data_IF_416528255866
#
_entry.id   IF_416528255866
#
_cell.length_a   1.000
_cell.length_b   1.000
_cell.length_c   1.000
_cell.angle_alpha   90.00
_cell.angle_beta   90.00
_cell.angle_gamma   90.00
#
_symmetry.space_group_name_H-M   'P 1'
#
loop_
_entity.id
_entity.type
_entity.pdbx_description
1 polymer ?
#
# COMPACT_ATOMS: atom_id res chain seq x y z
N UNK A 1 -4.28 -9.20 -42.63
CA UNK A 1 -4.81 -7.95 -41.21
C UNK A 1 -5.40 -8.92 -40.04
N UNK A 2 -4.75 -9.62 -39.43
CA UNK A 2 -5.49 -9.89 -38.33
C UNK A 2 -5.50 -9.22 -37.17
N UNK A 3 -6.80 -8.77 -36.78
CA UNK A 3 -7.76 -7.82 -35.32
C UNK A 3 -7.18 -8.97 -34.46
N UNK A 4 -6.20 -8.68 -33.54
CA UNK A 4 -6.81 -9.97 -32.16
C UNK A 4 -7.79 -8.91 -31.49
N UNK A 5 -8.73 -9.94 -31.50
CA UNK A 5 -9.54 -8.95 -30.55
C UNK A 5 -9.07 -9.00 -28.92
N UNK A 6 -8.50 -7.53 -28.70
CA UNK A 6 -8.10 -7.17 -27.26
C UNK A 6 -9.41 -7.07 -26.60
N UNK A 7 -9.28 -8.32 -25.42
CA UNK A 7 -10.57 -7.98 -24.72
C UNK A 7 -10.70 -6.61 -24.02
N UNK A 8 -11.48 -5.96 -24.15
CA UNK A 8 -11.71 -4.59 -23.20
C UNK A 8 -11.42 -5.10 -21.48
N UNK A 9 -10.96 -5.00 -21.18
CA UNK A 9 -10.42 -5.13 -19.67
C UNK A 9 -11.54 -4.53 -18.94
N UNK A 10 -12.52 -5.07 -18.60
CA UNK A 10 -13.32 -4.10 -18.10
C UNK A 10 -13.19 -3.50 -16.85
N UNK A 11 -13.06 -2.10 -16.50
CA UNK A 11 -12.65 -1.22 -15.38
C UNK A 11 -13.27 -2.13 -13.98
N UNK A 12 -12.27 -2.15 -13.57
CA UNK A 12 -12.58 -2.95 -12.11
C UNK A 12 -13.65 -1.76 -11.29
N UNK A 13 -14.30 -2.26 -10.41
CA UNK A 13 -15.64 -2.17 -9.94
C UNK A 13 -15.65 -2.36 -8.37
N UNK A 14 -16.58 -1.72 -7.55
CA UNK A 14 -16.96 -2.14 -6.13
C UNK A 14 -17.42 -2.99 -6.17
N UNK A 15 -18.18 -4.18 -7.26
CA UNK A 15 -18.42 -5.42 -7.09
C UNK A 15 -17.15 -6.18 -7.25
N UNK A 16 -16.40 -6.23 -7.77
CA UNK A 16 -15.12 -6.80 -7.92
C UNK A 16 -14.61 -6.97 -6.65
N UNK A 17 -15.22 -6.48 -5.38
CA UNK A 17 -14.46 -6.44 -3.75
C UNK A 17 -14.36 -7.94 -3.60
N UNK A 18 -13.04 -8.36 -3.10
CA UNK A 18 -12.77 -10.08 -2.55
C UNK A 18 -12.44 -9.78 -1.33
N UNK A 19 -13.30 -10.50 -0.59
CA UNK A 19 -12.49 -9.88 1.07
C UNK A 19 -11.52 -10.70 1.66
N UNK A 20 -11.03 -11.57 0.70
CA UNK A 20 -9.65 -12.56 0.81
C UNK A 20 -8.48 -11.69 0.54
N UNK A 21 -8.43 -11.16 -0.38
CA UNK A 21 -7.42 -9.69 -1.03
C UNK A 21 -8.09 -8.38 -1.24
N UNK A 22 -8.03 -7.90 -0.45
CA UNK A 22 -9.08 -6.29 -0.38
C UNK A 22 -7.34 -5.30 -0.97
N UNK A 23 -6.15 -5.44 -0.52
CA UNK A 23 -4.88 -4.74 -0.91
C UNK A 23 -3.90 -5.67 -1.04
N UNK A 24 -3.12 -5.38 -2.01
CA UNK A 24 -1.63 -6.42 -2.32
C UNK A 24 -0.63 -6.07 -0.72
N UNK A 25 0.41 -6.71 -0.46
CA UNK A 25 1.54 -6.31 0.18
C UNK A 25 2.31 -5.25 -0.87
N UNK A 26 2.48 -5.45 -1.97
CA UNK A 26 2.94 -4.32 -2.67
C UNK A 26 2.39 -2.87 -2.67
N UNK A 27 0.80 -2.88 -2.96
CA UNK A 27 0.30 -2.02 -2.83
C UNK A 27 0.15 -1.48 -1.62
N UNK A 28 0.30 -1.87 -0.66
CA UNK A 28 0.50 -1.17 0.85
C UNK A 28 1.75 -0.82 1.53
N UNK A 29 2.62 -1.41 0.74
CA UNK A 29 4.66 -1.53 1.32
C UNK A 29 5.20 -0.25 0.18
N UNK A 30 4.10 0.02 -1.06
CA UNK A 30 4.85 1.20 -1.84
C UNK A 30 5.31 2.63 -1.49
N UNK A 31 5.89 2.82 -0.39
CA UNK A 31 6.03 4.46 -0.47
C UNK A 31 6.61 5.26 -1.18
N UNK A 32 6.63 5.02 -2.47
CA UNK A 32 7.46 5.62 -3.84
C UNK A 32 5.52 6.14 -4.55
N UNK A 33 4.76 5.93 -4.25
CA UNK A 33 3.41 6.46 -4.74
C UNK A 33 2.97 7.72 -4.94
N UNK A 34 3.51 8.35 -3.85
CA UNK A 34 3.32 10.16 -3.72
C UNK A 34 4.60 10.84 -3.01
N UNK A 35 5.03 12.12 -3.09
CA UNK A 35 6.25 12.70 -2.42
C UNK A 35 5.49 13.72 -1.44
N UNK A 36 5.71 14.47 -0.54
CA UNK A 36 5.62 15.39 0.25
C UNK A 36 4.21 16.64 -0.89
N UNK A 37 5.14 17.30 -1.47
CA UNK A 37 4.46 17.96 -2.25
C UNK A 37 2.90 17.41 -3.22
N UNK A 38 3.64 16.43 -3.80
CA UNK A 38 2.15 15.64 -4.38
C UNK A 38 0.45 14.98 -3.36
N UNK A 39 1.37 14.59 -2.48
CA UNK A 39 0.25 14.84 -1.04
C UNK A 39 -0.59 15.81 -0.67
N UNK A 40 0.49 16.88 -0.68
CA UNK A 40 -0.43 18.57 -0.63
C UNK A 40 -0.97 18.90 -1.68
N UNK A 41 -0.56 18.71 -3.15
CA UNK A 41 -1.63 18.84 -4.24
C UNK A 41 -3.08 17.94 -4.32
N UNK A 42 -2.51 16.60 -3.82
CA UNK A 42 -3.73 15.93 -3.85
C UNK A 42 -4.82 16.13 -2.70
N UNK A 43 -4.70 16.79 -1.71
CA UNK A 43 -5.59 17.37 -0.54
C UNK A 43 -5.87 18.79 -1.46
N UNK A 44 -4.90 19.33 -1.42
CA UNK A 44 -5.92 20.90 -2.23
C UNK A 44 -7.22 20.53 -3.14
N UNK A 45 -6.28 19.80 -4.32
CA UNK A 45 -7.36 19.25 -5.17
C UNK A 45 -8.36 18.19 -4.99
N UNK A 46 -8.53 18.13 -4.04
CA UNK A 46 -9.80 17.32 -3.15
C UNK A 46 -10.57 18.13 -2.81
N UNK A 47 -10.09 19.07 -1.69
CA UNK A 47 -10.41 19.94 -1.32
C UNK A 47 -9.62 20.96 -1.11
N UNK A 48 -9.94 22.22 -2.36
CA UNK A 48 -9.40 23.70 -2.17
C UNK A 48 -9.52 24.58 -0.86
N UNK A 49 -10.35 24.22 0.06
CA UNK A 49 -11.09 24.95 1.36
C UNK A 49 -12.07 26.48 0.64
N UNK A 50 -12.08 27.05 1.23
CA UNK A 50 -12.67 28.32 1.48
C UNK A 50 -14.05 28.25 1.57
N UNK A 51 -15.04 27.41 2.37
CA UNK A 51 -16.55 27.32 2.86
C UNK A 51 -16.47 28.63 3.89
N UNK A 52 -17.63 29.57 3.69
CA UNK A 52 -17.93 30.28 4.26
C UNK A 52 -19.29 30.76 4.94
N UNK A 53 -19.36 29.38 4.85
CA UNK A 53 -20.89 29.44 5.91
C UNK A 53 -20.75 29.00 7.67
N UNK A 54 -19.81 30.22 7.81
CA UNK A 54 -19.26 30.27 9.60
C UNK A 54 -20.81 30.15 10.44
N UNK A 55 -21.92 29.92 10.26
CA UNK A 55 -23.08 30.25 10.69
C UNK A 55 -23.18 28.53 11.36
N UNK A 56 -22.70 27.60 11.16
CA UNK A 56 -22.70 26.12 11.12
C UNK A 56 -21.95 26.23 12.18
N UNK A 57 -20.55 26.78 12.38
CA UNK A 57 -19.62 26.71 13.80
C UNK A 57 -21.10 27.30 15.17
N UNK A 58 -22.07 27.86 15.04
CA UNK A 58 -22.56 28.53 16.11
C UNK A 58 -23.56 27.29 16.11
N UNK A 59 -24.11 26.97 14.93
CA UNK A 59 -25.65 26.15 15.19
C UNK A 59 -24.62 24.52 15.76
N UNK A 60 -23.63 24.60 15.24
CA UNK A 60 -23.50 23.10 15.81
C UNK A 60 -21.98 23.29 17.29
N UNK A 61 -22.35 24.10 18.16
CA UNK A 61 -21.67 24.65 19.15
C UNK A 61 -20.63 23.93 19.92
N UNK A 62 -21.40 22.55 20.05
CA UNK A 62 -20.86 21.46 20.91
C UNK A 62 -19.20 20.85 20.61
N UNK A 63 -18.96 21.10 19.14
CA UNK A 63 -17.26 20.94 18.55
C UNK A 63 -16.77 22.27 18.79
N UNK A 64 -15.50 22.42 18.13
CA UNK A 64 -14.41 23.74 18.17
C UNK A 64 -14.36 23.20 16.27
N UNK A 65 -14.19 24.38 15.47
CA UNK A 65 -13.43 24.68 14.05
C UNK A 65 -12.31 25.79 13.87
N UNK A 66 -12.09 25.16 13.34
CA UNK A 66 -10.90 26.54 12.72
C UNK A 66 -11.57 27.67 11.87
N UNK A 67 -11.19 28.63 11.78
CA UNK A 67 -11.97 29.85 10.98
C UNK A 67 -10.86 30.74 11.13
N UNK A 68 -10.86 30.76 9.86
CA UNK A 68 -9.55 32.10 9.26
C UNK A 68 -10.29 32.91 8.02
N UNK A 69 -9.98 34.42 8.49
CA UNK A 69 -10.73 35.19 7.62
C UNK A 69 -12.16 34.52 7.35
N UNK A 70 -13.07 34.77 8.20
CA UNK A 70 -14.32 34.24 7.89
C UNK A 70 -14.22 32.80 6.93
N UNK A 71 -13.65 31.86 6.85
CA UNK A 71 -13.58 30.89 6.40
C UNK A 71 -13.39 29.49 7.16
N UNK A 72 -13.76 28.49 7.10
CA UNK A 72 -13.06 27.19 7.76
C UNK A 72 -11.94 26.67 6.95
N UNK A 73 -11.29 26.66 7.96
CA UNK A 73 -9.64 25.85 7.26
C UNK A 73 -9.92 24.38 7.45
N UNK A 74 -10.24 23.73 6.37
CA UNK A 74 -9.82 22.20 5.86
C UNK A 74 -8.30 22.01 6.04
N UNK A 75 -8.53 20.79 5.85
CA UNK A 75 -6.93 19.44 5.96
C UNK A 75 -6.16 19.83 4.89
N UNK A 76 -6.49 20.19 4.23
CA UNK A 76 -5.34 20.82 3.39
C UNK A 76 -4.25 22.40 3.53
N UNK A 77 -5.42 22.89 4.86
CA UNK A 77 -4.43 24.07 5.16
C UNK A 77 -3.98 24.31 6.56
N UNK A 78 -4.56 23.15 7.17
CA UNK A 78 -4.68 22.65 8.91
C UNK A 78 -3.13 22.57 8.75
N UNK A 79 -2.20 23.19 10.05
CA UNK A 79 -1.26 22.79 10.41
C UNK A 79 -1.42 21.93 12.01
N UNK A 80 -0.27 21.53 11.96
CA UNK A 80 -0.41 20.51 13.79
C UNK A 80 1.21 20.96 14.39
N UNK A 81 1.08 21.23 15.58
CA UNK A 81 1.98 21.75 16.15
C UNK A 81 2.20 20.04 16.80
N UNK A 82 3.87 20.14 16.99
CA UNK A 82 4.58 18.87 17.81
C UNK A 82 6.48 18.94 18.20
N UNK A 83 6.00 19.40 19.17
CA UNK A 83 7.82 19.69 19.56
C UNK A 83 7.84 20.94 19.70
N UNK A 84 6.77 21.94 19.10
CA UNK A 84 7.12 23.36 18.82
C UNK A 84 7.37 23.44 17.45
N UNK A 85 7.32 22.69 16.34
CA UNK A 85 7.23 22.83 15.49
C UNK A 85 5.95 22.55 14.67
N UNK A 86 6.08 23.37 13.76
CA UNK A 86 4.21 23.35 12.78
C UNK A 86 4.58 22.19 11.76
N UNK A 87 3.73 21.47 11.74
CA UNK A 87 3.74 20.37 10.45
C UNK A 87 2.17 20.53 9.30
N UNK A 88 2.63 20.60 8.50
CA UNK A 88 1.32 20.44 7.52
C UNK A 88 0.96 18.98 7.02
N UNK A 89 -0.65 19.11 7.32
CA UNK A 89 -1.17 17.56 7.22
C UNK A 89 -0.55 16.86 6.20
N UNK A 90 -0.20 17.37 4.87
CA UNK A 90 1.24 16.66 3.90
C UNK A 90 2.24 16.28 4.26
N UNK A 91 2.84 16.87 5.47
CA UNK A 91 3.91 16.88 6.32
C UNK A 91 3.94 15.35 7.26
N UNK A 92 2.85 15.25 7.67
CA UNK A 92 2.65 14.10 8.73
C UNK A 92 2.11 13.03 8.37
N UNK A 93 1.68 13.03 7.06
CA UNK A 93 1.26 11.77 6.02
C UNK A 93 2.36 11.46 5.62
N UNK A 94 3.35 12.08 5.15
CA UNK A 94 4.49 11.59 4.48
C UNK A 94 5.44 10.78 5.23
N UNK A 95 5.74 11.88 6.05
CA UNK A 95 6.48 11.37 7.62
C UNK A 95 5.84 9.76 7.69
N UNK A 96 4.53 9.67 8.17
CA UNK A 96 4.25 8.42 8.83
C UNK A 96 4.35 7.08 7.86
N UNK A 97 4.16 7.87 6.81
CA UNK A 97 4.48 6.90 5.39
C UNK A 97 5.65 6.44 5.23
N UNK A 98 6.83 7.39 5.43
CA UNK A 98 8.17 6.98 4.78
C UNK A 98 8.72 6.18 6.76
N UNK A 99 8.16 6.67 7.41
CA UNK A 99 8.50 6.57 8.89
C UNK A 99 8.39 4.62 9.11
N UNK A 100 7.13 4.91 8.70
CA UNK A 100 6.94 3.09 8.77
C UNK A 100 6.49 2.34 7.85
N UNK A 101 7.57 3.00 6.18
CA UNK A 101 6.93 1.98 5.05
C UNK A 101 5.84 1.44 4.69
N UNK A 102 5.03 2.26 4.88
CA UNK A 102 3.11 2.24 4.32
C UNK A 102 2.79 3.05 2.82
N UNK A 103 2.42 3.00 2.13
CA UNK A 103 2.19 3.90 1.11
C UNK A 103 1.31 4.57 1.38
N UNK A 104 1.41 5.97 1.16
CA UNK A 104 1.10 7.03 1.76
C UNK A 104 -0.69 7.59 0.68
N UNK A 105 -0.83 6.69 -0.15
CA UNK A 105 -2.42 6.76 -0.66
C UNK A 105 -3.34 5.40 0.56
N UNK A 106 -2.55 5.17 1.15
CA UNK A 106 -3.06 4.26 1.78
C UNK A 106 -4.12 5.22 3.30
N UNK A 107 -2.75 5.81 3.73
CA UNK A 107 -3.41 6.31 4.69
C UNK A 107 -4.49 7.81 4.50
N UNK A 108 -3.96 7.94 3.09
CA UNK A 108 -4.81 9.29 2.77
C UNK A 108 -6.49 8.53 2.54
N UNK A 109 -6.95 7.43 2.46
CA UNK A 109 -7.57 6.58 2.34
C UNK A 109 -8.18 6.47 3.11
N UNK A 110 -7.67 6.14 4.54
CA UNK A 110 -8.11 5.70 5.79
C UNK A 110 -8.61 6.50 6.25
N UNK A 111 -8.00 8.15 6.25
CA UNK A 111 -8.43 9.32 6.58
C UNK A 111 -9.98 9.69 5.83
N UNK A 112 -9.83 9.77 4.61
CA UNK A 112 -10.93 9.87 4.21
C UNK A 112 -12.52 8.89 4.91
N UNK A 113 -11.84 7.84 4.69
CA UNK A 113 -12.64 6.28 5.11
C UNK A 113 -13.13 6.46 6.71
N UNK A 114 -12.36 6.92 7.59
CA UNK A 114 -13.07 7.22 9.16
C UNK A 114 -13.51 8.70 9.20
N UNK A 115 -12.86 9.68 8.73
CA UNK A 115 -13.53 10.69 9.24
C UNK A 115 -13.88 11.98 8.43
N UNK A 116 -14.18 11.30 6.61
CA UNK A 116 -14.28 12.22 5.56
C UNK A 116 -13.33 13.47 5.90
N UNK A 117 -12.19 13.74 6.42
CA UNK A 117 -11.10 14.80 6.38
C UNK A 117 -10.62 15.26 5.49
N UNK A 118 -10.64 14.51 4.17
CA UNK A 118 -10.26 15.01 3.03
C UNK A 118 -10.86 15.69 2.51
N UNK A 119 -12.22 15.62 2.44
CA UNK A 119 -13.57 15.71 1.60
C UNK A 119 -14.23 16.70 2.29
N UNK A 120 -14.10 17.31 3.52
CA UNK A 120 -14.59 17.81 4.77
C UNK A 120 -14.70 19.31 4.78
N UNK A 121 -14.99 20.23 4.27
CA UNK A 121 -15.06 21.47 3.94
C UNK A 121 -15.17 22.55 4.95
N UNK A 122 -15.77 21.75 6.47
CA UNK A 122 -15.82 22.46 7.39
C UNK A 122 -15.06 21.65 8.89
N UNK A 123 -14.36 20.80 8.47
CA UNK A 123 -13.67 19.98 9.60
C UNK A 123 -13.77 20.63 11.23
N UNK A 124 -14.18 19.81 12.12
CA UNK A 124 -14.30 20.02 13.55
C UNK A 124 -12.80 19.73 14.41
N UNK A 125 -13.14 19.88 15.61
CA UNK A 125 -11.57 19.12 16.16
C UNK A 125 -11.58 17.85 16.79
N UNK A 126 -12.97 17.36 17.01
CA UNK A 126 -13.38 15.73 17.01
C UNK A 126 -12.50 14.95 16.07
N UNK A 127 -13.16 15.33 14.40
CA UNK A 127 -12.62 14.84 13.18
C UNK A 127 -10.79 14.50 13.25
N UNK A 128 -10.41 15.77 13.93
CA UNK A 128 -9.00 15.77 14.12
C UNK A 128 -8.20 14.46 15.26
N UNK A 129 -9.02 14.94 16.16
CA UNK A 129 -9.10 14.64 17.23
C UNK A 129 -8.53 12.77 17.12
N UNK A 130 -9.62 11.95 16.40
CA UNK A 130 -9.69 10.92 16.04
C UNK A 130 -9.80 10.26 14.44
N UNK A 131 -8.61 11.09 13.89
CA UNK A 131 -8.81 11.15 11.87
C UNK A 131 -8.65 9.61 11.44
N UNK A 132 -8.09 8.51 12.18
CA UNK A 132 -7.98 7.54 11.44
C UNK A 132 -8.85 6.64 12.36
N UNK A 133 -9.47 6.88 13.41
CA UNK A 133 -9.97 5.79 14.60
C UNK A 133 -9.40 4.96 15.32
N UNK A 134 -8.01 5.09 15.26
CA UNK A 134 -7.55 4.16 16.13
C UNK A 134 -7.31 4.22 17.21
N UNK A 135 -7.32 3.31 18.41
CA UNK A 135 -7.46 3.02 19.56
C UNK A 135 -9.23 3.34 20.12
N UNK A 136 -10.26 3.65 18.94
CA UNK A 136 -11.66 3.80 19.14
C UNK A 136 -12.31 2.88 19.20
N UNK A 137 -12.70 1.79 20.04
CA UNK A 137 -13.14 0.53 20.02
C UNK A 137 -14.86 0.73 19.80
N UNK A 138 -15.60 0.28 18.95
CA UNK A 138 -17.10 -0.21 18.49
C UNK A 138 -17.61 0.67 20.49
N UNK A 139 -16.83 -0.74 21.68
CA UNK A 139 -17.75 -0.72 22.47
C UNK A 139 -17.21 0.21 24.08
N UNK A 140 -16.14 1.26 23.87
CA UNK A 140 -15.72 2.08 24.56
C UNK A 140 -15.06 3.10 23.94
N UNK A 141 -15.10 4.12 25.35
CA UNK A 141 -14.34 5.33 25.02
C UNK A 141 -13.31 5.33 23.87
N UNK A 142 -12.27 6.23 22.95
CA UNK A 142 -11.49 6.38 22.69
C UNK A 142 -10.62 6.88 23.63
N UNK A 143 -9.21 5.98 23.54
CA UNK A 143 -8.20 6.03 24.31
C UNK A 143 -7.46 7.56 23.98
N UNK A 144 -7.38 8.44 24.95
CA UNK A 144 -6.99 9.45 25.14
C UNK A 144 -5.54 10.17 24.43
N UNK A 145 -4.88 8.77 24.84
CA UNK A 145 -3.75 8.39 24.27
C UNK A 145 -2.86 9.19 22.76
N UNK A 146 -3.76 8.13 22.07
CA UNK A 146 -4.14 8.21 20.20
C UNK A 146 -4.33 9.44 20.17
N UNK A 147 -4.99 10.68 20.93
CA UNK A 147 -5.51 11.53 20.35
C UNK A 147 -4.56 12.60 19.37
N UNK A 148 -5.72 13.26 18.23
CA UNK A 148 -4.52 14.23 17.83
C UNK A 148 -4.31 13.74 16.06
N UNK A 149 -4.55 14.33 15.49
CA UNK A 149 -3.76 13.91 13.88
C UNK A 149 -2.96 13.02 13.92
N UNK A 150 -1.58 14.05 14.41
CA UNK A 150 -0.53 13.02 14.22
C UNK A 150 -0.07 12.26 14.59
N UNK A 151 -0.63 11.48 15.67
CA UNK A 151 -0.67 10.68 16.33
C UNK A 151 -1.63 9.77 15.96
N UNK A 152 -2.39 9.84 15.37
CA UNK A 152 -3.76 9.20 14.53
C UNK A 152 -3.14 7.98 13.56
N UNK A 153 -2.57 8.89 12.50
CA UNK A 153 -1.80 9.07 11.34
C UNK A 153 -0.55 7.90 11.68
N UNK A 154 0.38 8.02 12.56
CA UNK A 154 1.29 7.38 12.82
C UNK A 154 0.93 6.15 13.32
N UNK A 155 0.11 6.19 14.35
CA UNK A 155 -0.30 4.63 15.06
C UNK A 155 -0.96 3.88 13.74
N UNK A 156 -1.84 4.51 13.25
CA UNK A 156 -2.40 3.80 11.91
C UNK A 156 -1.20 2.78 11.24
N UNK A 157 0.07 3.78 10.53
CA UNK A 157 0.85 3.40 9.74
C UNK A 157 2.08 2.22 10.87
N UNK A 158 1.66 2.62 11.79
CA UNK A 158 2.75 1.69 12.72
C UNK A 158 2.25 -0.03 12.62
N UNK A 159 0.38 0.10 13.54
CA UNK A 159 0.04 -0.96 12.92
C UNK A 159 -0.52 -1.96 11.72
N UNK A 160 -0.42 -0.97 10.60
CA UNK A 160 0.24 -1.75 9.09
C UNK A 160 1.14 -2.21 8.86
N UNK A 161 2.59 -1.88 9.69
CA UNK A 161 3.59 -2.19 9.33
C UNK A 161 4.05 -2.89 10.39
N UNK A 162 3.30 -3.59 11.76
CA UNK A 162 3.50 -4.42 12.84
C UNK A 162 3.22 -6.05 12.02
N UNK A 163 1.73 -5.74 11.18
CA UNK A 163 1.49 -6.80 10.70
C UNK A 163 2.04 -7.68 9.37
N UNK A 164 2.79 -6.63 8.55
CA UNK A 164 3.26 -6.83 7.31
C UNK A 164 4.48 -7.31 8.22
N UNK A 165 5.09 -6.96 9.19
CA UNK A 165 6.73 -7.30 9.71
C UNK A 165 6.35 -9.00 10.26
N UNK A 166 4.66 -9.67 10.51
CA UNK A 166 4.79 -10.85 11.47
C UNK A 166 4.44 -10.66 12.30
N UNK A 167 3.91 -9.78 13.14
CA UNK A 167 3.18 -8.84 14.23
C UNK A 167 2.35 -9.52 14.30
N UNK A 168 1.55 -9.52 15.64
CA UNK A 168 0.49 -10.06 16.06
C UNK A 168 -1.04 -9.72 15.13
N UNK A 169 -1.98 -10.35 14.65
CA UNK A 169 -3.40 -10.31 13.67
C UNK A 169 -3.85 -11.00 15.03
N UNK A 170 -5.37 -11.05 14.62
CA UNK A 170 -6.19 -11.88 14.99
C UNK A 170 -6.81 -12.74 13.55
N UNK A 171 -5.97 -12.15 12.64
CA UNK A 171 -6.88 -12.88 11.01
C UNK A 171 -5.40 -13.05 10.57
N UNK A 172 -4.76 -13.84 10.83
CA UNK A 172 -3.78 -14.41 9.83
C UNK A 172 -4.37 -14.65 8.68
N UNK A 173 -3.19 -14.76 7.67
CA UNK A 173 -3.09 -15.17 6.57
C UNK A 173 -3.37 -17.28 6.19
N UNK A 174 -4.66 -17.15 5.63
CA UNK A 174 -5.55 -18.39 5.99
C UNK A 174 -6.95 -18.20 5.91
N UNK A 175 -7.26 -19.40 6.52
CA UNK A 175 -8.70 -19.55 6.50
C UNK A 175 -9.17 -18.94 7.91
N UNK A 176 -9.86 -17.91 8.04
CA UNK A 176 -10.64 -16.99 9.51
C UNK A 176 -12.08 -17.60 8.89
N UNK A 177 -13.00 -17.01 10.44
CA UNK A 177 -14.33 -16.92 10.24
C UNK A 177 -14.37 -15.16 10.69
N UNK A 178 -14.71 -14.32 9.30
CA UNK A 178 -14.95 -13.00 9.64
C UNK A 178 -16.55 -12.60 9.98
N UNK A 179 -16.80 -12.00 11.21
CA UNK A 179 -17.97 -11.09 11.43
C UNK A 179 -18.71 -10.32 9.90
N UNK A 180 -20.00 -10.29 10.15
CA UNK A 180 -20.48 -9.19 9.22
C UNK A 180 -20.73 -8.10 9.55
N UNK A 181 -20.76 -7.65 11.03
CA UNK A 181 -21.35 -7.11 11.44
C UNK A 181 -20.73 -7.28 13.33
N UNK A 182 -21.00 -6.16 14.36
CA UNK A 182 -20.11 -5.76 15.37
C UNK A 182 -21.27 -6.92 16.39
N UNK A 183 -22.78 -6.63 15.79
CA UNK A 183 -24.21 -7.66 16.30
C UNK A 183 -23.78 -8.73 15.63
N UNK A 184 -23.06 -10.15 16.54
CA UNK A 184 -22.52 -11.36 16.35
C UNK A 184 -24.10 -12.38 15.78
N UNK A 185 -25.49 -11.57 15.95
CA UNK A 185 -26.47 -12.44 15.47
C UNK A 185 -26.57 -11.74 13.85
N UNK A 186 -25.48 -11.06 13.61
CA UNK A 186 -25.72 -10.61 11.74
C UNK A 186 -24.90 -11.76 11.10
N UNK A 187 -24.41 -12.74 12.06
CA UNK A 187 -23.53 -14.14 11.39
C UNK A 187 -22.07 -13.78 10.91
N UNK A 188 -21.54 -14.50 9.76
CA UNK A 188 -20.27 -14.29 9.49
C UNK A 188 -19.90 -15.06 8.28
N UNK A 189 -18.76 -15.16 7.45
CA UNK A 189 -18.62 -16.29 6.91
C UNK A 189 -16.96 -16.92 6.92
N UNK A 190 -16.79 -17.83 6.21
CA UNK A 190 -15.34 -17.80 5.85
C UNK A 190 -14.16 -17.14 5.35
N UNK A 191 -13.26 -16.76 5.25
CA UNK A 191 -12.74 -15.69 3.96
C UNK A 191 -11.04 -16.33 4.38
N UNK A 192 -10.71 -16.91 3.15
CA UNK A 192 -9.23 -17.00 3.22
C UNK A 192 -8.85 -15.83 2.84
N UNK A 193 -7.83 -15.67 4.09
CA UNK A 193 -6.82 -14.28 4.05
C UNK A 193 -6.05 -14.21 2.69
N UNK A 194 -5.48 -13.86 1.74
CA UNK A 194 -3.88 -14.22 1.03
C UNK A 194 -3.33 -13.83 1.25
N UNK A 195 -3.01 -12.39 1.75
CA UNK A 195 -2.30 -11.59 2.48
C UNK A 195 -1.95 -11.03 3.70
N UNK A 196 -0.67 -10.68 3.87
CA UNK A 196 -0.52 -10.03 4.83
C UNK A 196 -1.25 -8.28 5.13
N UNK A 197 -1.04 -7.60 3.59
CA UNK A 197 -1.96 -6.65 3.87
C UNK A 197 -3.48 -6.47 4.04
N UNK A 198 -4.34 -7.39 3.32
CA UNK A 198 -5.44 -7.40 3.68
C UNK A 198 -5.84 -8.20 5.76
N UNK A 199 -4.53 -8.69 5.69
CA UNK A 199 -4.39 -9.39 7.51
C UNK A 199 -4.41 -7.78 8.29
N UNK A 200 -3.92 -7.13 8.41
CA UNK A 200 -3.92 -5.52 8.46
C UNK A 200 -4.87 -4.74 8.66
N UNK A 201 -5.81 -4.78 7.36
CA UNK A 201 -7.07 -4.09 7.50
C UNK A 201 -7.92 -4.89 8.39
N UNK A 202 -8.05 -6.00 8.40
CA UNK A 202 -8.79 -6.95 9.16
C UNK A 202 -8.23 -6.90 10.59
N UNK A 203 -7.29 -6.65 10.90
CA UNK A 203 -6.67 -6.33 12.12
C UNK A 203 -6.95 -4.22 12.59
N UNK A 204 -7.23 -3.81 11.73
CA UNK A 204 -7.53 -2.30 11.79
C UNK A 204 -9.26 -2.28 11.51
N UNK A 205 -10.30 -3.20 11.12
CA UNK A 205 -11.46 -2.93 10.70
C UNK A 205 -11.90 -4.74 10.54
N UNK A 206 -12.47 -5.45 11.48
CA UNK A 206 -12.57 -6.60 11.86
C UNK A 206 -13.94 -7.46 11.46
N UNK A 207 -14.26 -6.63 10.03
CA UNK A 207 -15.65 -7.12 10.05
C UNK A 207 -15.37 -7.19 8.24
N UNK A 208 -16.07 -8.07 7.48
CA UNK A 208 -16.51 -7.67 6.09
C UNK A 208 -17.75 -7.71 5.48
N UNK A 209 -17.92 -6.94 4.75
CA UNK A 209 -19.06 -6.69 3.52
C UNK A 209 -19.89 -7.92 3.71
N UNK A 210 -21.67 -8.01 4.07
CA UNK A 210 -21.64 -9.36 2.97
C UNK A 210 -22.55 -8.75 1.62
N UNK A 211 -22.57 -9.49 1.42
CA UNK A 211 -22.95 -9.49 -0.45
C UNK A 211 -23.91 -8.36 -0.83
N UNK A 212 -25.12 -8.03 -0.33
CA UNK A 212 -25.95 -6.81 -0.26
C UNK A 212 -25.11 -5.49 0.18
N UNK A 213 -24.27 -5.58 0.86
CA UNK A 213 -23.60 -4.23 1.28
C UNK A 213 -22.58 -4.14 -0.17
N UNK A 214 -21.72 -5.05 -0.59
CA UNK A 214 -21.01 -4.76 -1.84
C UNK A 214 -22.22 -4.40 -2.85
N UNK A 215 -23.42 -5.07 -2.92
CA UNK A 215 -24.25 -4.86 -4.07
C UNK A 215 -24.85 -3.20 -4.12
N UNK A 216 -25.24 -2.67 -3.00
CA UNK A 216 -26.00 -1.52 -2.85
C UNK A 216 -24.57 -0.38 -2.35
N UNK A 217 -23.33 -0.42 -2.84
CA UNK A 217 -22.73 0.48 -2.86
C UNK A 217 -23.11 1.77 -3.48
N UNK A 218 -23.29 3.07 -3.05
CA UNK A 218 -22.91 3.48 -1.67
C UNK A 218 -23.18 3.48 -0.46
N UNK A 219 -24.82 3.02 -0.99
CA UNK A 219 -25.51 2.31 0.28
C UNK A 219 -25.14 1.44 1.53
N UNK A 220 -26.42 1.37 1.95
CA UNK A 220 -26.39 0.31 3.19
C UNK A 220 -27.16 -0.70 2.63
N UNK A 221 -26.77 -1.61 3.87
CA UNK A 221 -27.62 -3.05 4.06
C UNK A 221 -28.00 -3.93 5.19
N UNK A 222 -28.78 -4.03 5.77
CA UNK A 222 -29.07 -4.55 7.44
C UNK A 222 -28.37 -5.88 7.11
N UNK A 223 -27.13 -5.74 8.32
CA UNK A 223 -26.11 -6.53 9.16
C UNK A 223 -24.75 -6.45 7.85
N UNK A 224 -25.03 -5.39 7.36
CA UNK A 224 -23.73 -5.05 6.14
C UNK A 224 -22.71 -4.21 7.29
N UNK A 225 -21.24 -4.63 7.54
CA UNK A 225 -20.26 -3.58 7.62
C UNK A 225 -19.37 -2.49 6.11
N UNK A 226 -19.24 -1.68 6.50
CA UNK A 226 -18.40 -0.57 5.46
C UNK A 226 -17.25 -0.31 5.12
N UNK A 227 -16.71 -0.68 6.56
CA UNK A 227 -15.09 -0.12 6.57
C UNK A 227 -14.13 -0.40 5.69
N UNK A 228 -14.38 -2.10 4.91
CA UNK A 228 -13.52 -2.70 4.45
C UNK A 228 -13.40 -2.23 2.85
N UNK A 229 -14.99 -2.28 2.58
CA UNK A 229 -15.61 -2.02 1.32
C UNK A 229 -15.37 -0.64 1.21
N UNK A 230 -15.45 0.69 1.90
CA UNK A 230 -15.02 1.67 1.20
C UNK A 230 -13.65 1.78 1.35
N UNK A 231 -12.97 1.39 2.20
CA UNK A 231 -11.13 1.15 1.87
C UNK A 231 -11.04 1.11 0.40
N UNK A 232 -11.84 -0.21 0.01
CA UNK A 232 -11.32 -0.42 -1.58
C UNK A 232 -12.17 0.48 -2.48
N UNK A 233 -12.99 0.43 -2.62
CA UNK A 233 -13.73 1.39 -3.38
C UNK A 233 -13.36 2.93 -3.52
N UNK A 234 -12.68 3.41 -2.09
CA UNK A 234 -12.11 4.61 -2.39
C UNK A 234 -10.30 4.88 -2.63
N UNK A 235 -10.04 4.09 -3.09
CA UNK A 235 -8.86 3.30 -3.08
C UNK A 235 -8.76 2.98 -4.34
N UNK A 236 -9.31 2.16 -5.00
CA UNK A 236 -9.89 2.41 -6.07
C UNK A 236 -10.55 3.42 -7.26
N UNK A 237 -11.28 4.06 -6.51
CA UNK A 237 -11.74 5.43 -7.47
C UNK A 237 -10.62 6.63 -7.27
N UNK A 238 -9.95 6.39 -6.48
CA UNK A 238 -8.70 7.22 -6.40
C UNK A 238 -7.39 6.96 -6.99
N UNK A 239 -7.07 5.74 -6.55
CA UNK A 239 -5.64 5.29 -6.99
C UNK A 239 -5.64 4.37 -7.92
N UNK A 240 -6.63 3.82 -8.58
CA UNK A 240 -7.05 2.15 -9.28
C UNK A 240 -7.03 1.25 -8.38
N UNK A 241 -6.47 0.21 -9.15
CA UNK A 241 -6.82 -1.27 -8.42
C UNK A 241 -5.63 -1.82 -7.20
N UNK A 242 -6.00 -1.50 -5.85
CA UNK A 242 -5.48 -1.92 -4.08
C UNK A 242 -4.75 -3.35 -4.70
N UNK A 243 -5.24 -4.10 -5.36
CA UNK A 243 -4.78 -5.70 -5.66
C UNK A 243 -3.92 -5.74 -6.49
N UNK A 244 -3.56 -4.78 -7.07
CA UNK A 244 -2.24 -4.72 -7.90
C UNK A 244 -0.94 -5.21 -7.43
N UNK A 245 -0.19 -6.40 -8.11
CA UNK A 245 0.88 -6.73 -7.90
C UNK A 245 2.23 -6.20 -8.95
N UNK A 246 1.48 -5.40 -9.64
CA UNK A 246 2.39 -5.09 -10.93
C UNK A 246 3.75 -4.70 -10.34
N UNK A 247 4.64 -5.16 -10.11
CA UNK A 247 6.12 -4.57 -9.65
C UNK A 247 6.44 -3.23 -10.64
N UNK A 248 5.64 -1.97 -10.62
CA UNK A 248 6.16 -1.14 -11.25
C UNK A 248 7.56 -1.50 -11.98
N UNK A 249 7.90 -1.78 -13.41
CA UNK A 249 9.50 -2.03 -14.03
C UNK A 249 10.54 -1.71 -12.69
N UNK A 250 11.42 -2.82 -12.83
CA UNK A 250 12.87 -2.33 -11.98
C UNK A 250 13.37 -1.99 -13.03
N UNK A 251 14.23 -0.28 -12.55
CA UNK A 251 15.21 0.03 -13.49
C UNK A 251 16.00 -0.47 -13.19
N UNK A 252 16.33 -1.59 -14.43
CA UNK A 252 17.27 -1.88 -14.46
C UNK A 252 18.84 -0.79 -15.36
N UNK A 253 19.76 -0.54 -14.26
CA UNK A 253 21.06 0.01 -15.15
C UNK A 253 21.69 -1.33 -15.92
N UNK A 254 22.17 -0.68 -17.28
CA UNK A 254 22.71 -1.62 -17.59
C UNK A 254 24.59 -1.25 -17.42
N UNK A 255 24.91 -1.78 -16.75
CA UNK A 255 26.61 -2.07 -16.79
C UNK A 255 27.26 -1.76 -17.97
N UNK A 256 27.60 -0.26 -17.98
CA UNK A 256 27.89 0.67 -19.25
C UNK A 256 29.08 0.16 -19.74
N UNK A 257 28.59 -0.53 -20.93
CA UNK A 257 29.75 -0.77 -22.38
C UNK A 257 30.01 0.94 -23.07
N UNK A 258 31.17 0.75 -22.94
CA UNK A 258 31.03 2.43 -23.73
C UNK A 258 30.63 2.26 -25.20
N UNK A 259 29.65 2.89 -25.79
CA UNK A 259 29.04 2.58 -27.03
C UNK A 259 27.44 2.64 -27.18
N UNK A 260 26.57 3.51 -27.51
CA UNK A 260 25.34 4.02 -27.93
C UNK A 260 24.91 2.73 -27.87
N UNK A 261 23.08 2.73 -27.19
CA UNK A 261 22.27 2.73 -28.06
C UNK A 261 21.08 2.07 -26.82
N UNK A 262 20.18 3.34 -26.76
CA UNK A 262 19.03 2.44 -25.83
C UNK A 262 17.74 2.46 -26.95
N UNK A 263 17.28 1.25 -26.91
CA UNK A 263 16.12 0.53 -27.38
C UNK A 263 14.61 1.55 -27.10
N UNK A 264 14.46 2.23 -28.07
CA UNK A 264 12.74 2.85 -27.56
C UNK A 264 12.06 2.27 -27.63
N UNK A 265 11.63 0.89 -27.49
CA UNK A 265 10.64 -0.01 -27.16
C UNK A 265 10.08 -0.69 -25.84
N UNK A 266 11.16 -0.38 -24.63
CA UNK A 266 11.24 -0.69 -23.81
C UNK A 266 11.44 -2.41 -23.17
N UNK A 267 12.53 -2.64 -24.35
CA UNK A 267 12.69 -4.33 -24.13
C UNK A 267 14.09 -4.15 -23.40
N UNK A 268 14.45 -4.81 -22.51
CA UNK A 268 15.64 -5.30 -21.71
C UNK A 268 16.65 -6.22 -22.76
N UNK A 269 17.47 -5.67 -23.25
CA UNK A 269 19.14 -6.13 -24.06
C UNK A 269 19.36 -6.70 -23.52
N UNK A 270 19.96 -8.28 -24.25
CA UNK A 270 20.73 -9.17 -23.19
C UNK A 270 22.13 -8.95 -22.70
N UNK A 271 22.75 -8.96 -21.33
CA UNK A 271 23.80 -8.58 -21.21
C UNK A 271 24.09 -8.81 -19.36
N UNK A 272 24.53 -8.05 -19.24
CA UNK A 272 25.34 -8.01 -17.80
C UNK A 272 24.42 -6.57 -16.86
N UNK A 273 24.19 -6.98 -16.07
CA UNK A 273 23.24 -6.06 -15.21
C UNK A 273 23.66 -6.13 -13.51
N UNK A 274 23.76 -4.82 -12.82
CA UNK A 274 23.34 -5.14 -12.04
C UNK A 274 21.86 -4.19 -11.29
N UNK A 275 21.58 -4.74 -10.45
CA UNK A 275 19.89 -4.86 -10.40
C UNK A 275 19.92 -4.10 -8.57
N UNK A 276 19.13 -2.49 -9.19
CA UNK A 276 19.17 -1.89 -7.92
C UNK A 276 17.45 -1.64 -7.11
N UNK A 277 16.83 -2.22 -6.46
CA UNK A 277 15.52 -1.32 -5.70
C UNK A 277 15.50 -0.08 -6.06
N UNK A 278 14.23 -0.01 -6.51
CA UNK A 278 13.39 1.41 -6.80
C UNK A 278 13.13 2.12 -5.77
N UNK A 279 13.47 1.37 -4.53
CA UNK A 279 12.76 2.03 -2.72
C UNK A 279 13.61 2.22 -2.15
N UNK A 280 15.19 1.82 -2.48
CA UNK A 280 16.33 2.35 -2.10
C UNK A 280 17.90 1.85 -2.89
N UNK A 281 18.04 2.79 -3.71
CA UNK A 281 18.86 2.75 -4.76
C UNK A 281 20.21 2.76 -4.58
N UNK A 282 20.82 2.61 -3.45
CA UNK A 282 22.30 2.53 -2.90
C UNK A 282 22.04 0.76 -2.54
N UNK A 283 21.16 -0.02 -2.95
CA UNK A 283 20.83 -1.54 -2.32
C UNK A 283 20.71 -2.48 -3.95
N UNK A 284 21.71 -3.20 -3.65
CA UNK A 284 22.12 -4.11 -5.20
C UNK A 284 21.03 -5.61 -4.92
N UNK A 285 20.62 -6.15 -5.83
CA UNK A 285 20.56 -7.67 -6.01
C UNK A 285 21.66 -8.55 -5.17
N UNK A 286 21.63 -9.27 -5.07
CA UNK A 286 22.84 -9.60 -4.19
C UNK A 286 23.31 -11.21 -3.95
N UNK A 287 23.90 -12.30 -4.14
CA UNK A 287 24.02 -13.56 -3.52
C UNK A 287 24.58 -13.49 -2.39
N UNK A 288 23.56 -13.75 -1.36
CA UNK A 288 24.38 -14.05 0.29
C UNK A 288 25.47 -14.80 0.72
N UNK A 289 26.64 -13.99 0.98
CA UNK A 289 27.58 -14.45 1.48
C UNK A 289 28.77 -14.74 0.20
N UNK A 290 28.15 -14.09 -0.94
CA UNK A 290 28.85 -15.05 -1.89
C UNK A 290 28.66 -16.28 -2.57
N UNK A 291 27.80 -17.12 -1.91
CA UNK A 291 27.62 -18.10 -2.17
C UNK A 291 27.48 -18.78 -3.54
N UNK A 292 28.04 -20.12 -4.04
CA UNK A 292 27.52 -20.60 -5.44
C UNK A 292 26.93 -22.07 -5.44
N UNK A 293 26.36 -22.32 -4.55
CA UNK A 293 26.02 -23.34 -4.16
C UNK A 293 24.25 -23.51 -4.51
N UNK A 294 23.59 -24.17 -4.80
CA UNK A 294 22.24 -24.24 -5.26
C UNK A 294 21.40 -24.12 -3.76
N UNK A 295 20.15 -23.43 -3.92
CA UNK A 295 19.38 -22.75 -3.07
C UNK A 295 19.95 -21.74 -2.42
N UNK A 296 21.07 -21.22 -2.69
CA UNK A 296 22.02 -19.50 -2.15
C UNK A 296 21.23 -18.66 -2.06
N UNK A 297 20.84 -18.30 -0.90
CA UNK A 297 19.66 -16.92 -0.89
C UNK A 297 20.52 -15.77 -1.56
N UNK A 298 19.19 -14.97 -2.00
CA UNK A 298 19.56 -13.64 -2.65
C UNK A 298 19.07 -12.56 -1.78
N UNK A 299 19.54 -11.46 -1.35
CA UNK A 299 19.32 -10.79 -0.65
C UNK A 299 19.17 -8.85 -1.52
N UNK A 300 18.99 -7.96 -0.84
CA UNK A 300 19.31 -6.46 -0.87
C UNK A 300 20.81 -6.49 -0.06
N UNK A 301 21.50 -5.56 -1.13
CA UNK A 301 22.88 -5.50 0.13
C UNK A 301 23.10 -4.39 -0.68
N UNK A 302 24.02 -3.13 0.44
CA UNK A 302 24.32 -2.19 -0.26
C UNK A 302 25.46 -2.80 -1.23
N UNK A 303 26.15 -1.89 -2.14
CA UNK A 303 26.88 -2.19 -3.00
C UNK A 303 28.48 -1.95 -2.05
N UNK A 304 29.29 -3.43 -2.77
CA UNK A 304 30.23 -4.18 -1.97
C UNK A 304 31.73 -3.33 -2.00
N UNK A 305 31.88 -3.05 -3.35
CA UNK A 305 33.13 -2.55 -4.56
C UNK A 305 32.56 -3.22 -5.95
N UNK A 306 33.39 -2.30 -6.82
CA UNK A 306 32.73 -1.98 -7.89
C UNK A 306 33.49 -3.63 -8.64
N UNK A 307 32.62 -4.13 -9.65
CA UNK A 307 32.92 -5.42 -9.93
C UNK A 307 32.61 -6.44 -9.34
N UNK A 308 31.67 -6.49 -8.53
CA UNK A 308 31.24 -7.51 -7.23
C UNK A 308 30.34 -8.45 -8.41
N UNK A 309 30.70 -9.73 -8.44
CA UNK A 309 30.36 -10.84 -9.33
C UNK A 309 28.96 -11.53 -8.65
N UNK A 310 28.88 -11.39 -6.95
CA UNK A 310 27.63 -11.17 -6.44
C UNK A 310 26.85 -10.88 -6.43
N UNK A 311 26.95 -9.25 -7.07
CA UNK A 311 26.07 -8.35 -7.45
C UNK A 311 25.85 -7.73 -8.69
N UNK A 312 26.39 -9.03 -9.37
CA UNK A 312 25.95 -9.13 -11.39
C UNK A 312 24.97 -10.33 -11.74
N UNK A 313 23.95 -9.35 -12.49
CA UNK A 313 23.40 -10.93 -12.95
C UNK A 313 23.34 -10.49 -14.98
N UNK A 314 23.15 -11.43 -15.05
CA UNK A 314 23.55 -12.05 -16.55
C UNK A 314 21.84 -11.83 -17.55
N UNK A 315 21.56 -11.02 -17.89
CA UNK A 315 19.79 -11.26 -18.53
C UNK A 315 19.38 -11.40 -19.80
N UNK A 316 19.18 -12.50 -19.96
CA UNK A 316 19.08 -12.99 -21.07
C UNK A 316 17.59 -13.28 -21.61
N UNK A 317 16.78 -12.44 -22.89
CA UNK A 317 15.43 -13.06 -23.61
C UNK A 317 14.95 -14.20 -24.02
N UNK A 318 14.01 -14.59 -23.72
CA UNK A 318 14.13 -16.56 -24.09
C UNK A 318 12.15 -16.41 -24.78
N UNK A 319 12.19 -15.00 -25.02
CA UNK A 319 10.34 -14.73 -26.09
C UNK A 319 9.38 -14.22 -25.25
N UNK A 320 8.66 -13.47 -26.14
CA UNK A 320 7.49 -12.97 -25.68
C UNK A 320 7.59 -11.94 -24.16
N UNK A 321 8.52 -11.37 -24.47
CA UNK A 321 8.79 -10.30 -23.08
C UNK A 321 9.34 -11.10 -21.77
N UNK A 322 9.51 -12.34 -21.94
CA UNK A 322 10.07 -13.26 -21.01
C UNK A 322 11.28 -13.03 -20.88
N UNK A 323 12.18 -12.88 -19.52
CA UNK A 323 13.72 -13.27 -19.33
C UNK A 323 13.91 -13.87 -17.98
N UNK A 324 15.47 -14.68 -18.73
CA UNK A 324 15.92 -15.47 -17.63
C UNK A 324 17.25 -14.52 -16.93
N UNK A 325 17.17 -15.06 -15.58
CA UNK A 325 17.74 -14.14 -14.75
C UNK A 325 18.85 -15.11 -14.40
N UNK A 326 20.31 -14.95 -14.60
CA UNK A 326 21.64 -16.04 -14.15
C UNK A 326 22.48 -15.08 -13.34
N UNK A 327 23.04 -15.83 -12.20
CA UNK A 327 24.10 -15.12 -11.40
C UNK A 327 25.46 -15.23 -11.92
N UNK A 328 26.10 -14.14 -12.39
CA UNK A 328 27.37 -13.99 -12.91
C UNK A 328 28.58 -14.78 -11.89
N UNK A 329 28.14 -15.01 -10.58
CA UNK A 329 28.88 -15.37 -9.27
C UNK A 329 29.08 -17.46 -9.45
N UNK A 330 28.04 -17.70 -10.30
CA UNK A 330 27.42 -19.33 -9.79
C UNK A 330 27.20 -19.86 -11.19
N UNK A 331 26.64 -18.54 -12.14
CA UNK A 331 25.55 -19.55 -13.58
C UNK A 331 24.39 -20.01 -13.20
N UNK A 332 24.02 -19.85 -11.68
CA UNK A 332 22.80 -20.40 -11.30
C UNK A 332 21.83 -19.73 -11.71
N UNK A 333 20.30 -19.97 -12.04
CA UNK A 333 19.44 -19.08 -12.01
C UNK A 333 18.99 -18.16 -11.02
N UNK A 334 18.17 -17.12 -11.18
CA UNK A 334 17.60 -16.35 -10.04
C UNK A 334 15.98 -17.11 -10.11
N UNK A 335 15.48 -17.51 -8.94
CA UNK A 335 14.28 -18.44 -8.95
C UNK A 335 13.81 -17.74 -7.44
N UNK A 336 12.59 -18.62 -7.24
CA UNK A 336 11.26 -17.86 -6.32
C UNK A 336 10.48 -19.73 -6.36
N UNK A 337 10.78 -19.75 -5.01
CA UNK A 337 9.86 -21.10 -5.01
C UNK A 337 8.30 -20.60 -4.11
N UNK A 338 7.73 -20.73 -4.85
CA UNK A 338 5.93 -20.35 -4.87
C UNK A 338 5.60 -21.80 -4.01
N UNK A 339 5.91 -23.00 -3.50
CA UNK A 339 5.76 -23.80 -2.65
C UNK A 339 6.39 -23.38 -1.53
N UNK A 340 7.10 -22.64 -0.85
CA UNK A 340 7.40 -22.11 0.24
C UNK A 340 6.43 -21.50 1.29
N UNK A 341 5.13 -22.01 1.53
CA UNK A 341 3.82 -21.34 2.28
C UNK A 341 4.09 -20.39 3.27
N UNK A 342 4.84 -21.44 3.82
CA UNK A 342 5.59 -21.24 5.38
C UNK A 342 6.42 -20.28 5.85
N UNK A 343 7.51 -19.71 5.23
CA UNK A 343 8.23 -18.61 5.46
C UNK A 343 8.29 -17.79 4.25
N UNK A 344 8.26 -16.30 4.78
CA UNK A 344 8.43 -15.16 3.62
C UNK A 344 9.61 -15.88 2.08
N UNK A 345 8.76 -15.70 1.28
CA UNK A 345 9.03 -16.27 0.19
C UNK A 345 10.38 -15.66 -0.34
N UNK A 346 11.44 -16.78 -0.48
CA UNK A 346 13.03 -16.11 -0.47
C UNK A 346 13.65 -16.24 -1.45
N UNK A 347 14.11 -15.01 -2.92
CA UNK A 347 14.64 -15.91 -3.91
C UNK A 347 15.57 -16.53 -3.35
N UNK A 348 16.13 -17.38 -4.45
CA UNK A 348 17.09 -18.26 -4.20
C UNK A 348 17.63 -18.81 -5.62
N UNK A 349 19.03 -19.52 -5.49
CA UNK A 349 20.14 -19.68 -7.14
C UNK A 349 19.40 -20.88 -7.42
N UNK A 350 19.14 -21.33 -8.35
CA UNK A 350 18.51 -22.52 -9.05
C UNK A 350 19.31 -23.11 -9.94
N UNK A 351 19.01 -24.61 -10.33
CA UNK A 351 19.95 -25.15 -11.44
C UNK A 351 18.83 -25.35 -12.96
N UNK A 352 17.68 -25.06 -11.98
CA UNK A 352 16.33 -25.75 -13.18
C UNK A 352 16.22 -25.07 -14.26
N UNK A 353 15.76 -25.69 -15.67
CA UNK A 353 15.72 -25.00 -16.67
C UNK A 353 13.96 -24.64 -16.31
N UNK A 354 13.72 -23.58 -17.43
CA UNK A 354 12.55 -22.97 -17.33
C UNK A 354 11.21 -24.28 -17.89
N UNK A 355 11.68 -25.31 -18.22
CA UNK A 355 10.49 -26.22 -18.56
C UNK A 355 8.99 -26.75 -17.75
N UNK A 356 9.61 -26.33 -16.03
CA UNK A 356 8.80 -26.74 -15.40
C UNK A 356 7.14 -25.18 -15.38
N UNK A 357 7.54 -24.59 -16.01
CA UNK A 357 6.48 -23.37 -15.75
C UNK A 357 5.44 -23.55 -16.86
N UNK A 358 4.84 -24.52 -17.46
CA UNK A 358 4.00 -24.65 -18.33
C UNK A 358 3.07 -24.67 -18.07
#
# INVERSE_FOLDING_TARGET
LIFKNLKKSSALSVSDFHAGNIISDYTMSNTSTMNESQIQEFLTKKNPCGDTNIWRANYYSGYKYHIENGKFVCLSQETFEYNGVKQTAAQVIYEAARDYRINPQVLLVLIEKEQSLISDTWPNSIQYRSATGFGCPDTAECDSKYYGFRNQVRHAAELFRDVLDGGYTNYPVGQNFIYYNPNFACGGSQVYIENLATSALYRYTPYQPNAAAVANYPGTSYCGAYGNRNFYALFLRWFGDPTNNVIKKVELSPIAKPGNNSSRDGSIENGDYEIKTSVDQSKYLDVRGANKDENALVQLHRKWRENNPAQKWNIESIGDEIYQIKSKLSGLNLSYDINDINDSPQLKLKSENLEDCA
#
